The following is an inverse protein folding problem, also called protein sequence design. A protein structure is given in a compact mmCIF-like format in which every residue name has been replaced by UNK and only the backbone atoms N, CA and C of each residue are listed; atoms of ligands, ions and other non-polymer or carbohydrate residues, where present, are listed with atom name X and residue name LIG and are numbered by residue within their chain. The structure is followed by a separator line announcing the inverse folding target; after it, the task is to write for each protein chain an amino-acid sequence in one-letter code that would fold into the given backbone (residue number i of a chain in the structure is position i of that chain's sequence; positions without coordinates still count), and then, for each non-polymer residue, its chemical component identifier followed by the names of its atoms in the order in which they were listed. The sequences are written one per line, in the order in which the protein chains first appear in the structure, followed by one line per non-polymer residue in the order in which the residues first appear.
data_IF_221061037355
#
_entry.id   IF_221061037355
#
_cell.length_a   1.000
_cell.length_b   1.000
_cell.length_c   1.000
_cell.angle_alpha   90.00
_cell.angle_beta   90.00
_cell.angle_gamma   90.00
#
_symmetry.space_group_name_H-M   'P 1'
#
loop_
_entity.id
_entity.type
_entity.pdbx_description
1 polymer ?
#
# COMPACT_ATOMS: atom_id res chain seq x y z
N UNK A 1 -8.38 -15.23 -28.95
CA UNK A 1 -7.20 -14.88 -28.45
C UNK A 1 -6.87 -14.36 -26.96
N UNK A 2 -6.54 -15.51 -26.27
CA UNK A 2 -6.74 -15.33 -24.19
C UNK A 2 -4.99 -14.26 -24.26
N UNK A 3 -5.55 -13.26 -23.92
CA UNK A 3 -4.23 -12.20 -23.31
C UNK A 3 -4.28 -12.81 -21.89
N UNK A 4 -2.79 -13.56 -21.55
CA UNK A 4 -2.51 -13.65 -20.11
C UNK A 4 -2.10 -12.36 -19.51
N UNK A 5 -3.33 -11.96 -18.48
CA UNK A 5 -2.86 -10.71 -17.64
C UNK A 5 -2.17 -11.45 -16.59
N UNK A 6 -0.72 -10.61 -16.92
CA UNK A 6 0.26 -11.20 -16.07
C UNK A 6 0.57 -9.93 -15.39
N UNK A 7 0.60 -9.82 -13.89
CA UNK A 7 1.39 -9.18 -12.97
C UNK A 7 0.42 -7.51 -12.38
N UNK A 8 0.31 -7.11 -11.34
CA UNK A 8 -0.03 -5.85 -10.91
C UNK A 8 0.08 -6.14 -8.86
N UNK A 9 0.65 -5.25 -8.53
CA UNK A 9 1.13 -5.18 -6.86
C UNK A 9 2.19 -5.87 -6.62
N UNK A 10 3.34 -5.87 -6.31
CA UNK A 10 3.97 -4.05 -5.50
C UNK A 10 5.10 -3.85 -5.51
N UNK A 11 5.83 -2.91 -5.15
CA UNK A 11 6.86 -2.73 -4.34
C UNK A 11 7.42 -1.30 -3.90
N UNK A 12 8.46 -0.99 -3.23
CA UNK A 12 8.81 -0.47 -2.38
C UNK A 12 10.22 0.59 -2.37
N UNK A 13 10.15 1.79 -1.54
CA UNK A 13 11.55 2.37 -0.87
C UNK A 13 12.15 2.42 -1.66
N UNK A 14 12.74 3.79 -1.66
CA UNK A 14 13.94 4.66 -2.41
C UNK A 14 14.70 5.00 -1.07
N UNK A 15 15.95 4.85 -0.95
CA UNK A 15 16.52 5.83 0.23
C UNK A 15 17.52 7.14 -0.55
N UNK A 16 16.84 8.03 0.00
CA UNK A 16 17.57 9.59 0.24
C UNK A 16 18.85 9.18 0.53
N UNK A 17 19.84 9.42 -0.64
CA UNK A 17 20.98 9.56 -0.91
C UNK A 17 21.21 10.86 -0.84
N UNK A 18 22.21 11.44 0.54
CA UNK A 18 22.10 13.08 1.14
C UNK A 18 22.87 13.71 0.13
N UNK A 19 22.56 14.67 -0.50
CA UNK A 19 23.71 15.42 -0.92
C UNK A 19 24.03 16.49 -0.02
N UNK A 20 25.04 16.32 0.39
CA UNK A 20 26.00 17.29 0.57
C UNK A 20 26.53 18.31 0.18
N UNK A 21 26.60 19.79 -0.65
CA UNK A 21 27.46 20.00 -1.37
C UNK A 21 27.18 21.77 -0.63
N UNK A 22 27.72 22.12 0.25
CA UNK A 22 29.12 22.80 0.16
C UNK A 22 28.79 24.54 -0.33
N UNK A 23 29.03 25.46 0.98
CA UNK A 23 29.17 26.75 1.28
C UNK A 23 30.17 27.52 0.01
N UNK A 24 29.75 28.30 -0.56
CA UNK A 24 30.58 29.67 -0.90
C UNK A 24 29.82 30.41 -0.84
N UNK A 25 29.59 31.39 -0.34
CA UNK A 25 30.51 32.94 -0.38
C UNK A 25 30.28 33.87 -1.45
N UNK A 26 29.59 35.00 -0.81
CA UNK A 26 28.67 36.28 -1.42
C UNK A 26 30.02 36.65 -2.00
N UNK A 27 29.87 38.22 -3.46
CA UNK A 27 30.11 39.31 -2.77
C UNK A 27 28.95 39.43 -4.22
N UNK A 28 28.71 40.63 -3.51
CA UNK A 28 27.40 41.93 -3.55
C UNK A 28 27.72 42.81 -4.88
N UNK A 29 27.38 43.23 -5.87
CA UNK A 29 26.64 44.45 -6.27
C UNK A 29 26.11 44.75 -7.52
N UNK A 30 24.93 45.64 -7.56
CA UNK A 30 24.65 46.47 -8.32
C UNK A 30 24.57 46.34 -9.45
N UNK A 31 23.16 46.53 -10.33
CA UNK A 31 22.14 47.64 -11.03
C UNK A 31 22.34 47.54 -13.15
N UNK A 32 21.15 47.30 -13.22
CA UNK A 32 20.57 47.78 -14.62
C UNK A 32 20.52 47.39 -15.82
N UNK A 33 19.97 47.76 -17.08
CA UNK A 33 19.45 46.60 -17.69
C UNK A 33 19.46 47.34 -19.51
N UNK A 34 19.68 46.72 -20.54
CA UNK A 34 19.94 46.66 -21.83
C UNK A 34 19.72 45.28 -22.89
N UNK A 35 18.38 45.81 -23.61
CA UNK A 35 17.88 44.82 -25.04
C UNK A 35 19.17 44.15 -25.51
N UNK A 36 19.15 43.26 -26.01
CA UNK A 36 19.00 42.73 -27.46
C UNK A 36 19.17 41.18 -28.18
N UNK A 37 17.68 41.16 -28.89
CA UNK A 37 17.61 40.58 -30.59
C UNK A 37 18.63 38.87 -30.38
N UNK A 38 17.49 38.23 -30.60
CA UNK A 38 17.75 36.91 -31.45
C UNK A 38 19.16 36.27 -31.99
N UNK A 39 18.78 34.79 -31.73
CA UNK A 39 20.08 33.48 -32.27
C UNK A 39 19.53 32.36 -31.87
N UNK A 40 19.04 31.73 -32.85
CA UNK A 40 18.72 30.18 -33.08
C UNK A 40 19.59 29.16 -31.95
N UNK A 41 18.80 28.71 -31.82
CA UNK A 41 18.97 26.71 -31.66
C UNK A 41 18.12 26.28 -30.89
N UNK A 42 17.42 25.32 -31.58
CA UNK A 42 17.13 24.49 -31.06
C UNK A 42 17.11 22.93 -30.55
N UNK A 43 17.28 22.14 -29.01
CA UNK A 43 17.57 21.15 -28.45
C UNK A 43 16.54 20.46 -28.90
N UNK A 44 16.49 19.55 -30.19
CA UNK A 44 16.03 17.99 -30.47
C UNK A 44 17.07 17.48 -29.10
N UNK A 45 15.82 17.13 -27.99
CA UNK A 45 15.88 16.75 -26.61
C UNK A 45 15.35 14.90 -26.80
N UNK A 46 16.13 13.77 -27.09
CA UNK A 46 15.86 12.63 -27.30
C UNK A 46 15.00 12.05 -26.59
N UNK A 47 13.61 11.16 -27.16
CA UNK A 47 12.81 10.48 -25.90
C UNK A 47 13.80 9.81 -25.26
N UNK A 48 14.37 9.79 -24.10
CA UNK A 48 14.70 8.67 -23.40
C UNK A 48 13.29 7.82 -22.69
N UNK A 49 12.92 7.11 -23.64
CA UNK A 49 12.12 5.76 -22.51
C UNK A 49 12.81 5.17 -21.97
N UNK A 50 13.42 5.58 -20.74
CA UNK A 50 13.98 5.00 -19.94
C UNK A 50 12.49 3.68 -19.19
N UNK A 51 12.61 2.55 -19.89
CA UNK A 51 11.50 1.74 -18.41
C UNK A 51 12.23 2.10 -17.09
N UNK A 52 11.47 2.18 -16.25
CA UNK A 52 11.59 1.85 -14.96
C UNK A 52 11.97 0.61 -14.25
N UNK A 53 12.67 0.18 -13.53
CA UNK A 53 13.19 -0.87 -13.84
C UNK A 53 11.62 -1.68 -12.39
N UNK A 54 11.60 -2.76 -13.33
CA UNK A 54 10.23 -3.70 -12.72
C UNK A 54 11.61 -4.83 -11.87
N UNK A 55 10.99 -4.89 -10.65
CA UNK A 55 11.65 -5.92 -9.54
C UNK A 55 11.73 -7.44 -10.37
N UNK A 56 12.75 -8.48 -9.36
CA UNK A 56 12.95 -8.95 -10.38
C UNK A 56 12.37 -10.36 -9.89
N UNK A 57 11.23 -10.36 -9.16
CA UNK A 57 10.86 -12.31 -8.70
C UNK A 57 9.72 -12.80 -10.06
N UNK A 58 10.42 -12.14 -11.57
CA UNK A 58 9.77 -12.95 -12.49
C UNK A 58 10.44 -14.17 -12.95
N UNK A 59 11.04 -14.51 -13.03
CA UNK A 59 12.42 -15.62 -13.04
C UNK A 59 12.14 -16.68 -12.30
N UNK A 60 11.29 -17.80 -12.08
CA UNK A 60 11.43 -19.08 -11.48
C UNK A 60 11.21 -20.32 -12.22
N UNK A 61 12.33 -21.06 -12.85
CA UNK A 61 12.36 -22.28 -13.59
C UNK A 61 11.29 -22.94 -13.47
N UNK A 62 10.60 -23.57 -14.70
CA UNK A 62 9.46 -24.32 -14.84
C UNK A 62 10.77 -25.79 -14.40
N UNK A 63 9.79 -26.15 -13.16
CA UNK A 63 9.57 -27.71 -13.03
C UNK A 63 8.14 -28.73 -13.06
N UNK A 64 8.53 -29.07 -13.71
CA UNK A 64 6.58 -29.69 -13.72
C UNK A 64 6.24 -31.29 -12.76
N UNK A 65 5.31 -31.13 -12.12
CA UNK A 65 5.04 -32.21 -11.37
C UNK A 65 3.03 -31.48 -11.41
N UNK A 66 3.02 -33.42 -10.88
CA UNK A 66 1.44 -33.69 -11.22
C UNK A 66 0.42 -33.60 -10.57
N UNK A 67 -0.76 -33.86 -10.88
CA UNK A 67 -1.98 -33.15 -9.49
C UNK A 67 -2.19 -34.40 -9.18
N UNK A 68 -2.57 -34.42 -7.42
CA UNK A 68 -3.16 -35.66 -7.47
C UNK A 68 -5.06 -35.18 -7.04
N UNK A 69 -5.92 -35.99 -7.70
CA UNK A 69 -7.47 -36.45 -7.40
C UNK A 69 -8.25 -36.11 -6.01
N UNK A 70 -9.02 -35.39 -6.27
CA UNK A 70 -10.07 -35.17 -5.43
C UNK A 70 -10.78 -36.82 -4.87
N UNK A 71 -10.48 -36.73 -3.37
CA UNK A 71 -11.45 -38.11 -2.84
C UNK A 71 -12.20 -37.50 -1.52
N UNK A 72 -13.81 -37.46 -2.05
CA UNK A 72 -14.91 -37.02 -0.92
C UNK A 72 -14.38 -37.83 -0.10
N UNK A 73 -15.28 -37.29 1.44
CA UNK A 73 -16.01 -37.86 2.58
C UNK A 73 -16.72 -37.10 3.20
N UNK A 74 -17.98 -37.72 3.61
CA UNK A 74 -19.17 -36.90 4.06
C UNK A 74 -18.84 -37.50 5.78
N UNK A 75 -18.87 -36.32 6.50
CA UNK A 75 -18.97 -36.44 7.70
C UNK A 75 -19.50 -35.33 8.46
N UNK A 76 -20.66 -35.59 9.14
CA UNK A 76 -20.76 -35.36 10.06
C UNK A 76 -21.03 -34.02 10.72
N UNK A 77 -21.98 -33.22 10.64
CA UNK A 77 -22.97 -32.30 11.27
C UNK A 77 -22.78 -32.17 12.89
N UNK A 78 -21.78 -31.38 13.91
CA UNK A 78 -21.90 -31.04 15.08
C UNK A 78 -22.00 -29.33 15.48
N UNK A 79 -23.25 -28.82 15.18
CA UNK A 79 -23.57 -27.52 15.19
C UNK A 79 -23.38 -27.10 16.99
N UNK A 80 -21.90 -26.42 16.99
CA UNK A 80 -21.30 -25.63 18.39
C UNK A 80 -21.92 -24.39 17.95
N UNK A 81 -23.18 -23.65 18.55
CA UNK A 81 -23.43 -22.41 18.33
C UNK A 81 -22.19 -21.58 19.45
N UNK A 82 -21.06 -21.44 18.96
CA UNK A 82 -20.37 -20.31 19.62
C UNK A 82 -21.40 -18.66 19.60
N UNK A 83 -21.21 -18.22 20.36
CA UNK A 83 -22.09 -16.79 20.72
C UNK A 83 -21.60 -16.10 19.29
N UNK A 84 -22.41 -15.98 18.72
CA UNK A 84 -21.91 -14.76 17.38
C UNK A 84 -22.36 -13.46 18.36
N UNK A 85 -20.99 -12.94 18.99
CA UNK A 85 -20.96 -11.56 18.77
C UNK A 85 -21.47 -10.69 17.91
N UNK A 86 -22.82 -10.41 17.82
CA UNK A 86 -22.50 -9.13 16.84
C UNK A 86 -21.98 -8.24 16.64
N UNK A 87 -20.79 -8.15 16.11
CA UNK A 87 -20.40 -7.07 15.74
C UNK A 87 -20.94 -5.99 15.20
N UNK A 88 -21.65 -4.81 16.05
CA UNK A 88 -22.33 -4.18 15.77
C UNK A 88 -21.44 -2.68 15.30
N UNK A 89 -20.58 -2.67 14.47
CA UNK A 89 -19.70 -2.02 13.95
C UNK A 89 -18.72 -2.46 12.83
N UNK A 90 -18.72 -1.34 12.50
CA UNK A 90 -17.66 -1.25 10.80
C UNK A 90 -16.42 -3.15 10.75
N UNK A 91 -16.70 -3.32 9.79
CA UNK A 91 -15.34 -4.59 9.95
C UNK A 91 -14.00 -4.32 10.33
N UNK A 92 -13.88 -2.65 9.77
CA UNK A 92 -12.42 -2.27 10.21
C UNK A 92 -12.18 -2.08 11.37
N UNK A 93 -12.99 -1.22 11.91
CA UNK A 93 -13.07 -0.70 13.51
C UNK A 93 -12.82 -2.10 14.07
N UNK A 94 -13.30 -3.49 13.84
CA UNK A 94 -12.98 -4.98 14.74
C UNK A 94 -11.69 -5.61 14.41
N UNK A 95 -10.85 -4.67 14.07
CA UNK A 95 -9.50 -5.38 13.40
C UNK A 95 -8.96 -5.35 14.36
N UNK A 96 -8.32 -6.77 15.08
CA UNK A 96 -7.45 -7.04 16.26
C UNK A 96 -6.36 -6.29 15.73
N UNK A 97 -6.19 -5.34 17.09
CA UNK A 97 -4.41 -4.94 16.77
C UNK A 97 -4.14 -4.91 18.57
N UNK A 98 -2.57 -5.33 18.55
CA UNK A 98 -2.20 -5.65 19.83
C UNK A 98 -1.16 -4.49 20.27
N UNK A 99 -1.14 -3.81 21.39
CA UNK A 99 -0.23 -2.96 21.60
C UNK A 99 0.15 -3.23 22.78
N UNK A 100 1.75 -3.68 22.75
CA UNK A 100 2.42 -4.52 23.91
C UNK A 100 2.36 -3.64 25.20
N UNK A 101 2.40 -3.92 26.20
CA UNK A 101 2.36 -3.63 27.45
C UNK A 101 3.49 -2.50 28.18
N UNK A 102 4.28 -2.37 27.12
CA UNK A 102 5.52 -1.66 27.33
C UNK A 102 4.97 -0.79 26.59
N UNK A 103 4.11 0.01 25.51
CA UNK A 103 3.66 0.98 25.49
C UNK A 103 2.60 1.54 26.32
N UNK A 104 3.01 2.77 26.98
CA UNK A 104 2.41 3.82 28.27
C UNK A 104 2.46 4.83 27.72
N UNK A 105 1.56 5.43 29.12
CA UNK A 105 1.23 6.56 28.73
C UNK A 105 0.85 7.90 28.02
N UNK A 106 1.97 8.61 27.38
CA UNK A 106 1.94 9.53 26.38
C UNK A 106 2.09 8.68 24.73
N UNK A 107 2.68 7.56 24.81
CA UNK A 107 2.61 6.77 23.83
C UNK A 107 1.89 5.86 23.55
N UNK A 108 0.87 5.77 24.38
CA UNK A 108 -0.34 4.36 24.13
C UNK A 108 -1.30 5.18 23.88
N UNK A 109 -1.50 6.44 24.09
CA UNK A 109 -2.48 7.68 23.26
C UNK A 109 -2.15 7.85 22.20
N UNK A 110 -0.84 7.64 21.87
CA UNK A 110 -0.71 8.21 20.27
C UNK A 110 -0.63 6.79 19.32
N UNK A 111 -0.34 5.85 20.07
CA UNK A 111 -0.11 4.26 19.02
C UNK A 111 -2.11 4.47 19.28
N UNK A 112 -2.77 4.83 19.49
CA UNK A 112 -4.30 4.21 19.40
C UNK A 112 -5.19 5.49 18.51
N UNK A 113 -3.99 6.51 18.45
CA UNK A 113 -4.29 7.58 17.15
C UNK A 113 -4.08 7.32 15.97
N UNK A 114 -2.79 6.23 15.93
CA UNK A 114 -2.33 5.98 14.66
C UNK A 114 -3.12 5.01 14.15
N UNK A 115 -3.35 3.73 15.42
CA UNK A 115 -4.23 2.70 14.74
C UNK A 115 -5.67 2.90 14.41
N UNK A 116 -5.96 4.04 14.57
CA UNK A 116 -7.35 4.72 14.01
C UNK A 116 -6.98 4.99 12.41
N UNK A 117 -6.01 5.92 12.31
CA UNK A 117 -5.88 5.92 11.20
C UNK A 117 -5.39 5.21 10.28
N UNK A 118 -4.59 3.80 10.55
CA UNK A 118 -4.12 3.02 10.00
C UNK A 118 -5.86 2.26 9.69
N UNK A 119 -6.80 1.56 9.95
CA UNK A 119 -7.72 1.43 10.04
C UNK A 119 -8.59 1.72 8.74
N UNK A 120 -8.81 3.66 9.00
CA UNK A 120 -9.07 3.95 8.14
C UNK A 120 -8.49 4.19 7.08
N UNK A 121 -7.13 3.75 6.76
CA UNK A 121 -6.66 4.17 5.66
C UNK A 121 -6.90 2.35 4.74
N UNK A 122 -6.53 0.94 5.33
CA UNK A 122 -6.89 0.11 5.27
C UNK A 122 -8.41 0.27 4.94
N UNK A 123 -9.17 0.17 4.92
CA UNK A 123 -10.84 0.66 4.39
C UNK A 123 -10.86 1.14 3.41
N UNK A 124 -10.17 2.56 3.25
CA UNK A 124 -9.89 3.36 2.05
C UNK A 124 -9.29 2.70 0.40
N UNK A 125 -8.39 1.82 1.09
CA UNK A 125 -7.64 1.16 0.05
C UNK A 125 -8.15 -0.18 -0.58
N UNK A 126 -8.82 -0.37 0.35
CA UNK A 126 -9.66 -2.08 -0.41
C UNK A 126 -10.98 -1.00 -0.87
N UNK A 127 -12.09 -0.54 -0.26
CA UNK A 127 -12.72 0.24 -1.09
C UNK A 127 -12.62 0.62 -2.48
N UNK A 128 -11.37 1.26 -2.68
CA UNK A 128 -10.59 1.82 -3.65
C UNK A 128 -10.48 0.71 -4.84
N UNK A 129 -9.98 -0.52 -4.28
CA UNK A 129 -9.38 -1.70 -5.19
C UNK A 129 -11.19 -2.79 -5.84
N UNK A 130 -12.18 -2.22 -4.85
CA UNK A 130 -13.27 -2.95 -5.18
C UNK A 130 -14.21 -2.01 -5.59
N UNK A 131 -13.77 -0.65 -6.24
CA UNK A 131 -15.16 0.16 -6.76
C UNK A 131 -13.54 1.21 -7.72
N UNK A 132 -12.83 0.77 -8.38
CA UNK A 132 -11.87 1.55 -8.76
C UNK A 132 -11.89 2.74 -9.69
N UNK A 133 -13.23 2.91 -10.65
CA UNK A 133 -13.52 3.89 -11.09
C UNK A 133 -14.52 4.56 -10.56
N UNK A 134 -15.14 4.35 -9.36
CA UNK A 134 -16.29 4.99 -8.95
C UNK A 134 -16.61 6.22 -8.51
N UNK A 135 -15.64 6.70 -7.97
CA UNK A 135 -15.48 8.03 -7.83
C UNK A 135 -14.08 8.64 -7.51
N UNK A 136 -13.73 10.06 -7.46
CA UNK A 136 -12.47 10.59 -7.30
C UNK A 136 -12.14 10.19 -5.87
N UNK A 137 -10.81 8.78 -5.81
CA UNK A 137 -10.26 8.14 -4.90
C UNK A 137 -9.17 9.30 -4.09
N UNK A 138 -8.53 10.41 -5.00
CA UNK A 138 -7.46 10.89 -4.86
C UNK A 138 -7.69 11.63 -3.22
N UNK A 139 -8.96 12.48 -3.27
CA UNK A 139 -9.55 13.52 -1.81
C UNK A 139 -9.24 12.74 -1.03
N UNK A 140 -10.08 11.11 -1.47
CA UNK A 140 -10.66 10.30 0.05
C UNK A 140 -9.28 9.71 0.84
N UNK A 141 -8.23 9.35 -0.34
CA UNK A 141 -6.98 8.84 0.11
C UNK A 141 -5.87 9.88 0.82
N UNK A 142 -6.06 10.85 0.36
CA UNK A 142 -5.01 12.22 0.86
C UNK A 142 -5.93 12.13 2.48
N UNK A 143 -6.96 12.14 3.03
CA UNK A 143 -7.33 12.51 4.38
C UNK A 143 -6.66 11.21 5.24
N UNK A 144 -6.25 10.22 4.76
CA UNK A 144 -5.52 9.01 5.56
C UNK A 144 -4.48 8.94 5.17
N UNK A 145 -3.65 8.79 4.28
CA UNK A 145 -2.47 8.55 3.32
C UNK A 145 -1.26 9.44 3.03
N UNK A 146 -0.66 9.79 2.92
CA UNK A 146 0.68 10.72 2.39
C UNK A 146 1.31 9.92 1.68
N UNK A 147 2.67 10.72 1.05
CA UNK A 147 3.14 10.16 -0.29
C UNK A 147 4.40 9.88 0.34
N UNK A 148 5.12 8.77 0.36
CA UNK A 148 4.57 7.68 -0.77
C UNK A 148 3.62 6.55 -0.78
N UNK A 149 3.04 6.18 0.09
CA UNK A 149 1.74 5.63 0.15
C UNK A 149 0.50 5.90 -0.77
N UNK A 150 0.15 7.02 -0.73
CA UNK A 150 -1.09 7.91 -1.25
C UNK A 150 -0.70 7.60 -3.14
N UNK A 151 0.50 7.96 -3.57
CA UNK A 151 1.19 7.28 -5.12
C UNK A 151 0.92 6.23 -4.86
N UNK A 152 1.82 5.38 -4.20
CA UNK A 152 1.26 3.69 -4.92
C UNK A 152 -0.16 3.62 -4.62
N UNK A 153 -0.91 3.53 -3.95
CA UNK A 153 -2.37 3.23 -4.02
C UNK A 153 -3.22 3.94 -4.99
N UNK A 154 -2.69 5.27 -5.48
CA UNK A 154 -3.11 5.82 -7.08
C UNK A 154 -2.61 5.16 -7.94
N UNK A 155 -1.09 4.64 -7.80
CA UNK A 155 -0.97 3.84 -9.43
C UNK A 155 -1.68 2.93 -9.35
N UNK A 156 -1.75 1.78 -8.03
CA UNK A 156 -2.41 0.86 -7.67
C UNK A 156 -4.35 0.76 -8.94
N UNK A 157 -4.78 1.69 -8.12
CA UNK A 157 -6.28 2.01 -8.67
C UNK A 157 -6.08 2.32 -10.00
N UNK A 158 -5.17 3.18 -10.46
CA UNK A 158 -5.09 3.56 -11.99
C UNK A 158 -4.95 2.21 -12.73
N UNK A 159 -4.20 1.23 -12.34
CA UNK A 159 -3.69 -0.06 -13.30
C UNK A 159 -5.05 -0.64 -13.32
N UNK A 160 -5.72 -1.04 -12.03
CA UNK A 160 -7.07 -1.63 -11.77
C UNK A 160 -8.20 -1.12 -13.10
N UNK A 161 -8.11 0.23 -13.23
CA UNK A 161 -9.19 0.85 -13.74
C UNK A 161 -8.41 0.17 -15.41
N UNK A 162 -7.52 0.50 -15.76
CA UNK A 162 -6.67 0.33 -17.15
C UNK A 162 -7.01 -1.03 -17.77
N UNK A 163 -7.17 -1.68 -16.71
CA UNK A 163 -6.60 -3.23 -16.91
C UNK A 163 -8.37 -3.74 -16.79
N UNK A 164 -9.51 -3.13 -16.36
CA UNK A 164 -10.74 -3.25 -16.36
C UNK A 164 -10.72 -4.25 -14.85
N UNK A 165 -10.06 -4.29 -14.13
CA UNK A 165 -10.38 -5.64 -13.09
C UNK A 165 -10.71 -5.01 -11.88
N UNK A 166 -11.26 -5.40 -10.74
CA UNK A 166 -11.69 -5.06 -9.34
C UNK A 166 -11.44 -5.97 -8.57
N UNK A 167 -10.99 -6.00 -7.15
CA UNK A 167 -11.44 -6.63 -6.02
C UNK A 167 -12.94 -7.51 -5.62
N UNK A 168 -12.70 -8.38 -5.01
CA UNK A 168 -13.61 -9.16 -4.82
C UNK A 168 -13.77 -9.39 -3.06
N UNK A 169 -14.36 -9.80 -2.53
CA UNK A 169 -14.02 -10.31 -0.95
C UNK A 169 -13.63 -9.31 -0.46
N UNK A 170 -12.63 -9.52 0.72
CA UNK A 170 -12.23 -8.79 1.46
C UNK A 170 -10.41 -9.54 2.16
N UNK A 171 -9.85 -8.76 2.21
CA UNK A 171 -8.73 -8.62 3.11
C UNK A 171 -8.92 -8.76 4.33
N UNK A 172 -8.26 -9.95 5.19
CA UNK A 172 -7.76 -9.74 6.91
C UNK A 172 -6.75 -9.46 7.01
N UNK A 173 -6.78 -8.34 8.26
CA UNK A 173 -6.51 -8.34 8.99
C UNK A 173 -5.94 -8.68 10.26
N UNK A 174 -4.58 -8.55 10.59
CA UNK A 174 -4.37 -8.37 12.00
C UNK A 174 -3.37 -7.86 12.13
N UNK A 175 -2.76 -7.05 13.42
CA UNK A 175 -2.11 -5.89 13.70
C UNK A 175 -0.86 -6.22 15.42
N UNK A 176 0.04 -5.25 15.38
CA UNK A 176 0.91 -5.31 16.45
C UNK A 176 1.13 -3.35 15.87
N UNK A 177 1.57 -3.28 17.20
CA UNK A 177 2.22 -1.80 17.57
C UNK A 177 3.81 -2.27 17.36
N UNK A 178 4.61 -1.94 16.76
CA UNK A 178 5.86 -2.77 17.07
C UNK A 178 6.57 -1.12 17.71
N UNK A 179 6.00 0.10 17.70
CA UNK A 179 6.93 0.92 18.59
C UNK A 179 6.20 2.82 18.36
N UNK A 180 5.44 2.95 19.58
CA UNK A 180 5.06 4.68 19.24
C UNK A 180 5.77 5.56 20.18
N UNK A 181 6.39 6.49 19.21
CA UNK A 181 7.32 7.45 19.69
C UNK A 181 6.67 9.02 19.28
N UNK A 182 6.95 9.69 19.60
CA UNK A 182 6.25 11.25 19.69
C UNK A 182 5.63 11.95 17.71
N UNK A 183 6.36 11.21 17.27
CA UNK A 183 6.31 11.45 15.54
C UNK A 183 5.95 10.33 14.63
N UNK A 184 5.81 9.68 15.22
CA UNK A 184 5.97 7.70 14.50
C UNK A 184 5.50 6.64 14.79
N UNK A 185 4.17 6.09 14.29
CA UNK A 185 4.28 4.46 14.64
C UNK A 185 4.53 3.57 13.66
N UNK A 186 5.16 2.39 14.35
CA UNK A 186 5.19 1.34 13.18
C UNK A 186 4.04 0.47 13.32
N UNK A 187 3.17 0.22 12.94
CA UNK A 187 2.69 -1.20 12.92
C UNK A 187 3.03 -2.03 11.88
N UNK A 188 3.01 -3.19 12.84
CA UNK A 188 3.47 -4.99 12.11
C UNK A 188 2.09 -5.39 11.63
N UNK A 189 1.86 -5.30 10.03
CA UNK A 189 0.19 -6.26 10.13
C UNK A 189 0.72 -7.72 9.02
N UNK A 190 -0.26 -8.76 9.98
CA UNK A 190 -0.42 -9.57 8.72
C UNK A 190 -1.68 -9.17 8.01
N UNK A 191 -1.73 -9.59 6.51
CA UNK A 191 -2.81 -9.82 5.29
C UNK A 191 -2.69 -10.98 5.25
N UNK A 192 -4.05 -11.54 5.21
CA UNK A 192 -5.43 -13.18 5.10
C UNK A 192 -5.80 -12.21 3.76
N UNK A 193 -5.31 -13.34 2.49
CA UNK A 193 -5.41 -12.90 0.99
C UNK A 193 -6.77 -14.00 1.02
N UNK A 194 -7.12 -15.43 1.82
CA UNK A 194 -7.75 -16.12 1.50
C UNK A 194 -9.31 -16.00 1.04
N UNK A 195 -9.37 -14.72 1.52
CA UNK A 195 -11.38 -14.78 0.99
C UNK A 195 -10.85 -13.20 -0.20
N UNK A 196 -9.76 -13.04 -0.26
CA UNK A 196 -9.32 -11.73 -1.66
C UNK A 196 -9.15 -12.11 -3.11
N UNK A 197 -10.03 -11.68 -3.40
CA UNK A 197 -9.86 -12.05 -5.27
C UNK A 197 -9.51 -11.12 -6.05
N UNK A 198 -9.04 -11.17 -7.21
CA UNK A 198 -9.06 -9.70 -8.23
C UNK A 198 -9.65 -10.67 -9.28
N UNK A 199 -11.35 -9.73 -10.01
CA UNK A 199 -11.53 -10.44 -10.99
C UNK A 199 -11.43 -9.66 -12.34
N UNK A 200 -11.88 -9.81 -13.86
CA UNK A 200 -12.25 -9.02 -14.87
C UNK A 200 -13.67 -8.27 -15.03
N UNK A 201 -13.64 -7.97 -15.58
CA UNK A 201 -15.10 -7.58 -16.21
C UNK A 201 -16.06 -8.38 -17.06
N UNK A 202 -15.24 -9.94 -17.26
CA UNK A 202 -15.62 -11.06 -16.93
C UNK A 202 -16.28 -11.87 -16.29
N UNK A 203 -15.82 -11.58 -14.94
CA UNK A 203 -15.73 -12.40 -13.58
C UNK A 203 -15.13 -13.37 -13.25
N UNK A 204 -13.46 -13.36 -14.42
CA UNK A 204 -12.60 -14.35 -14.33
C UNK A 204 -11.56 -13.66 -13.27
N UNK A 205 -10.91 -14.79 -12.56
CA UNK A 205 -9.61 -14.26 -11.40
C UNK A 205 -8.59 -14.21 -12.14
N UNK A 206 -7.61 -12.91 -12.05
CA UNK A 206 -6.69 -12.44 -12.87
C UNK A 206 -5.58 -12.91 -11.91
N UNK A 207 -5.78 -13.41 -10.41
CA UNK A 207 -4.46 -14.02 -9.51
C UNK A 207 -4.30 -14.88 -10.29
N UNK A 208 -2.73 -15.59 -10.06
CA UNK A 208 -1.64 -16.47 -10.22
C UNK A 208 -2.34 -17.30 -9.02
N UNK A 209 -2.23 -18.97 -9.19
CA UNK A 209 -2.61 -20.00 -8.46
C UNK A 209 -1.60 -19.46 -7.39
N UNK A 210 -0.01 -19.48 -7.30
CA UNK A 210 1.31 -18.88 -6.50
C UNK A 210 1.32 -18.22 -5.67
N UNK A 211 0.14 -17.15 -5.70
CA UNK A 211 0.08 -15.73 -4.60
C UNK A 211 0.05 -16.27 -3.00
N UNK A 212 1.03 -15.62 -2.70
CA UNK A 212 1.40 -15.97 -0.89
C UNK A 212 0.42 -15.52 -0.38
N UNK A 213 -1.20 -16.60 0.30
CA UNK A 213 -2.48 -15.80 0.62
C UNK A 213 -2.40 -15.42 2.18
N UNK A 214 -0.76 -15.51 2.92
CA UNK A 214 -1.02 -14.70 4.04
C UNK A 214 0.30 -14.29 4.31
N UNK A 215 0.73 -12.90 4.44
CA UNK A 215 2.14 -12.45 4.50
C UNK A 215 2.23 -10.58 5.15
N UNK A 216 3.00 -10.84 5.84
CA UNK A 216 3.54 -9.53 6.61
C UNK A 216 3.90 -8.30 6.25
N UNK A 217 3.50 -7.20 6.63
CA UNK A 217 3.50 -5.84 6.23
C UNK A 217 4.21 -5.00 6.97
N UNK A 218 5.26 -3.70 7.26
CA UNK A 218 4.78 -2.84 7.94
C UNK A 218 4.50 -1.67 7.58
N UNK A 219 3.70 -0.81 8.41
CA UNK A 219 2.87 0.84 8.31
C UNK A 219 3.60 1.55 9.21
N UNK A 220 4.08 2.78 8.35
CA UNK A 220 5.20 3.56 9.45
C UNK A 220 3.58 4.79 9.11
N UNK A 221 3.12 5.61 10.32
CA UNK A 221 2.25 6.39 10.32
C UNK A 221 2.71 7.29 11.39
N UNK A 222 3.19 8.50 10.13
CA UNK A 222 3.83 9.78 10.72
C UNK A 222 3.04 10.99 11.09
N UNK A 223 3.25 11.77 11.91
CA UNK A 223 2.37 12.96 12.54
C UNK A 223 2.74 13.97 11.78
N UNK A 224 2.33 15.39 11.49
CA UNK A 224 2.68 16.41 10.49
C UNK A 224 1.80 17.82 11.54
N UNK A 225 3.06 18.23 12.21
CA UNK A 225 3.18 19.72 13.04
C UNK A 225 2.60 20.35 12.25
N UNK A 226 2.78 20.75 10.79
CA UNK A 226 2.59 21.67 10.45
C UNK A 226 0.93 22.49 9.94
N UNK A 227 -0.21 21.16 10.00
CA UNK A 227 -1.34 21.29 9.67
C UNK A 227 -2.43 21.66 11.16
N UNK A 228 -3.20 22.36 10.43
CA UNK A 228 -4.10 22.39 11.72
C UNK A 228 -5.25 22.51 11.40
N UNK A 229 -6.06 21.41 12.43
CA UNK A 229 -5.42 20.45 12.80
C UNK A 229 -4.58 19.41 13.17
N UNK A 230 -3.65 19.12 14.05
CA UNK A 230 -2.32 18.25 13.85
C UNK A 230 -3.02 17.05 13.21
N UNK A 231 -2.55 16.23 12.57
CA UNK A 231 -2.71 15.45 11.71
C UNK A 231 -2.23 14.06 11.12
N UNK A 232 -2.37 13.08 11.35
CA UNK A 232 -1.36 11.79 11.58
C UNK A 232 -1.88 11.14 10.32
N UNK A 233 -0.75 10.29 9.49
CA UNK A 233 -1.17 9.66 7.95
C UNK A 233 -0.20 8.36 8.01
N UNK A 234 -0.87 7.77 7.39
CA UNK A 234 -0.11 6.65 7.01
C UNK A 234 0.64 7.06 5.64
N UNK A 235 2.46 6.76 6.00
CA UNK A 235 3.14 7.68 5.20
C UNK A 235 3.78 6.53 4.27
N UNK A 236 3.99 5.18 4.66
CA UNK A 236 4.76 4.35 3.96
C UNK A 236 4.12 2.97 4.26
N UNK A 237 4.11 1.87 3.54
CA UNK A 237 4.25 0.33 3.60
C UNK A 237 5.29 -0.32 2.72
N UNK A 238 5.63 -1.12 4.02
CA UNK A 238 6.86 -2.15 3.91
C UNK A 238 6.65 -3.54 3.67
N UNK A 239 6.76 -4.17 2.21
CA UNK A 239 6.50 -5.57 2.41
C UNK A 239 7.89 -5.97 2.37
N UNK A 240 8.66 -7.62 3.40
CA UNK A 240 9.70 -7.65 3.41
C UNK A 240 9.86 -8.45 1.79
N UNK A 241 11.03 -8.25 1.12
CA UNK A 241 11.30 -9.17 0.38
C UNK A 241 12.60 -10.30 0.82
N UNK A 242 12.42 -11.86 0.20
CA UNK A 242 11.03 -12.32 0.28
C UNK A 242 9.73 -12.17 1.32
N UNK A 243 8.64 -12.06 0.97
CA UNK A 243 7.36 -11.98 1.82
C UNK A 243 7.82 -12.99 3.06
N UNK A 244 7.46 -12.63 4.16
CA UNK A 244 7.90 -12.67 5.76
C UNK A 244 6.33 -13.27 6.10
N UNK A 245 6.17 -14.72 5.98
CA UNK A 245 4.81 -14.79 6.69
C UNK A 245 4.77 -14.44 7.77
N UNK A 246 3.01 -14.53 8.49
CA UNK A 246 2.62 -14.18 9.59
C UNK A 246 3.08 -15.55 10.15
#
# INVERSE_FOLDING_TARGET
MKRLIAAVLTATTMTLASCTAITATEPSTTSDPATNTAGTTAPTTAGSTTPDPIESWLNGTTTTSSSPTSTSTTGTTVSSTAPSTTVTGDVYDAIPVTIPATITGADLKIANQAVSVWRNAMRVFDQSLQDPGGKDWKTTIYQYANDPAALKQMSLINTFIKQGIHQVGEAGYTAEVLSAVKHNVQIKTCVDLSKYNVIDGQGESVLKPDVVSRFSRTFSISFYYGEKPELWFLNDITTPNPPESC
#
